data_IF_589949311348
#
_entry.id   IF_589949311348
#
_cell.length_a   1.000
_cell.length_b   1.000
_cell.length_c   1.000
_cell.angle_alpha   90.00
_cell.angle_beta   90.00
_cell.angle_gamma   90.00
#
_symmetry.space_group_name_H-M   'P 1'
#
loop_
_entity.id
_entity.type
_entity.pdbx_description
1 polymer ?
#
# COMPACT_ATOMS: atom_id res chain seq x y z
N UNK A 1 6.10 -3.95 -25.87
CA UNK A 1 6.13 -4.95 -25.48
C UNK A 1 4.76 -5.27 -25.57
N UNK A 2 4.82 -6.58 -25.81
CA UNK A 2 3.12 -6.83 -25.82
C UNK A 2 2.84 -7.66 -24.53
N UNK A 3 1.20 -7.85 -24.58
CA UNK A 3 0.53 -8.33 -23.40
C UNK A 3 0.29 -9.85 -24.01
N UNK A 4 -0.64 -10.31 -22.91
CA UNK A 4 -1.10 -12.07 -23.69
C UNK A 4 -1.80 -11.95 -24.27
N UNK A 5 -2.63 -10.92 -24.75
CA UNK A 5 -3.78 -10.58 -25.37
C UNK A 5 -3.44 -10.04 -27.06
N UNK A 6 -2.17 -9.89 -27.40
CA UNK A 6 -1.65 -9.48 -28.44
C UNK A 6 -1.52 -7.93 -28.63
N UNK A 7 -2.22 -7.56 -27.84
CA UNK A 7 -2.01 -5.88 -27.89
C UNK A 7 -0.48 -5.33 -27.35
N UNK A 8 -0.05 -4.17 -27.51
CA UNK A 8 1.25 -3.17 -27.09
C UNK A 8 0.82 -2.57 -25.96
N UNK A 9 1.98 -2.27 -25.53
CA UNK A 9 1.95 -1.19 -23.83
C UNK A 9 3.16 -1.02 -24.19
N UNK A 10 3.49 0.46 -23.62
CA UNK A 10 4.55 1.10 -23.33
C UNK A 10 5.40 0.99 -22.12
N UNK A 11 6.60 0.78 -22.58
CA UNK A 11 7.46 0.00 -21.08
C UNK A 11 7.25 1.12 -20.10
N UNK A 12 7.24 2.42 -20.55
CA UNK A 12 7.77 3.59 -20.05
C UNK A 12 5.87 4.57 -19.76
N UNK A 13 5.47 4.29 -18.10
CA UNK A 13 4.42 5.20 -18.24
C UNK A 13 4.08 6.48 -18.61
N UNK A 14 3.69 6.66 -19.92
CA UNK A 14 3.67 8.41 -20.15
C UNK A 14 2.60 9.35 -19.63
N UNK A 15 2.48 10.35 -19.27
CA UNK A 15 1.61 10.72 -18.45
C UNK A 15 0.33 11.31 -19.65
N UNK A 16 -0.30 10.82 -19.31
CA UNK A 16 -1.64 10.61 -20.16
C UNK A 16 -2.23 12.31 -19.61
N UNK A 17 -2.62 12.69 -18.80
CA UNK A 17 -3.01 13.41 -17.77
C UNK A 17 -2.17 14.30 -16.96
N UNK A 18 -1.66 15.33 -17.66
CA UNK A 18 -0.52 16.11 -16.86
C UNK A 18 -0.76 16.89 -15.73
N UNK A 19 -2.26 17.77 -15.73
CA UNK A 19 -2.41 18.66 -15.17
C UNK A 19 -3.51 18.00 -13.37
N UNK A 20 -3.10 16.46 -13.54
CA UNK A 20 -3.36 15.16 -12.48
C UNK A 20 -1.74 15.32 -12.14
N UNK A 21 -1.96 15.80 -10.40
CA UNK A 21 -0.24 14.72 -9.80
C UNK A 21 -1.02 13.54 -9.50
N UNK A 22 0.09 12.73 -9.43
CA UNK A 22 0.21 11.33 -8.55
C UNK A 22 1.25 10.58 -8.53
N UNK A 23 1.04 10.26 -7.59
CA UNK A 23 2.11 9.73 -7.10
C UNK A 23 2.10 8.45 -6.58
N UNK A 24 3.05 7.20 -6.30
CA UNK A 24 3.04 5.65 -5.92
C UNK A 24 3.87 5.16 -5.19
N UNK A 25 3.48 4.40 -3.97
CA UNK A 25 4.35 3.76 -3.44
C UNK A 25 4.33 2.51 -2.95
N UNK A 26 5.49 1.83 -3.56
CA UNK A 26 5.33 0.16 -2.92
C UNK A 26 6.35 -0.15 -1.52
N UNK A 27 5.73 -0.52 -0.34
CA UNK A 27 6.27 -1.21 0.29
C UNK A 27 6.24 -2.43 0.61
N UNK A 28 7.26 -3.28 0.82
CA UNK A 28 7.30 -4.71 1.34
C UNK A 28 8.13 -4.74 2.01
N UNK A 29 8.24 -5.91 3.14
CA UNK A 29 8.35 -6.37 4.22
C UNK A 29 8.41 -7.98 4.90
N UNK A 30 9.24 -8.02 6.08
CA UNK A 30 9.45 -9.23 6.47
C UNK A 30 8.50 -9.11 8.14
N UNK A 31 7.99 -10.03 8.86
CA UNK A 31 7.26 -9.37 9.93
C UNK A 31 7.79 -10.68 10.68
N UNK A 32 7.75 -10.70 12.44
CA UNK A 32 7.54 -11.54 13.10
C UNK A 32 6.45 -12.54 13.43
N UNK A 33 5.50 -12.28 13.24
CA UNK A 33 4.16 -13.00 13.50
C UNK A 33 3.35 -12.65 12.45
N UNK A 34 2.12 -13.16 12.53
CA UNK A 34 0.90 -12.72 11.35
C UNK A 34 0.51 -11.34 12.15
N UNK A 35 0.31 -10.97 11.22
CA UNK A 35 -0.42 -9.36 11.05
C UNK A 35 -2.26 -9.66 11.19
N UNK A 36 -2.90 -9.78 11.56
CA UNK A 36 -4.71 -9.46 11.80
C UNK A 36 -5.41 -8.34 11.63
N UNK A 37 -6.66 -8.69 11.69
CA UNK A 37 -7.48 -7.38 11.30
C UNK A 37 -7.35 -6.39 12.77
N UNK A 38 -7.31 -6.07 13.15
CA UNK A 38 -7.37 -4.74 14.69
C UNK A 38 -5.55 -4.34 13.90
N UNK A 39 -4.56 -4.86 13.98
CA UNK A 39 -3.44 -4.20 13.43
C UNK A 39 -3.70 -3.50 12.14
N UNK A 40 -4.28 -4.19 11.41
CA UNK A 40 -4.26 -3.63 9.77
C UNK A 40 -4.75 -2.55 9.81
N UNK A 41 -6.10 -2.65 10.55
CA UNK A 41 -7.00 -1.14 10.47
C UNK A 41 -6.34 -0.12 10.96
N UNK A 42 -5.91 -0.46 12.31
CA UNK A 42 -4.67 0.55 13.32
C UNK A 42 -3.90 1.07 12.31
N UNK A 43 -3.08 0.60 11.97
CA UNK A 43 -2.14 0.79 10.67
C UNK A 43 -2.74 1.74 9.14
N UNK A 44 -3.63 1.56 8.80
CA UNK A 44 -4.29 2.11 7.90
C UNK A 44 -4.57 3.46 8.48
N UNK A 45 -5.15 3.53 9.52
CA UNK A 45 -5.58 4.86 10.17
C UNK A 45 -4.62 5.59 10.23
N UNK A 46 -3.74 5.01 11.17
CA UNK A 46 -2.64 5.39 11.20
C UNK A 46 -1.74 6.58 10.20
N UNK A 47 -1.74 5.34 9.12
CA UNK A 47 -1.22 5.90 7.99
C UNK A 47 -1.98 7.01 6.91
N UNK A 48 -3.25 6.71 7.34
CA UNK A 48 -4.11 7.86 6.73
C UNK A 48 -3.71 9.05 7.28
N UNK A 49 -3.46 8.98 8.36
CA UNK A 49 -2.69 10.53 9.79
C UNK A 49 -1.77 10.71 9.04
N UNK A 50 -0.79 10.22 9.03
CA UNK A 50 0.48 10.72 8.42
C UNK A 50 1.09 10.80 7.07
N UNK A 51 -0.07 10.74 6.66
CA UNK A 51 -0.07 11.00 4.84
C UNK A 51 -0.64 12.55 4.70
N UNK A 52 -1.48 12.52 5.71
CA UNK A 52 -2.52 13.85 6.04
C UNK A 52 -4.13 14.30 5.00
N UNK A 53 -4.23 12.54 4.71
CA UNK A 53 -5.39 12.20 3.76
C UNK A 53 -6.83 12.12 4.59
N UNK A 54 -7.83 12.34 3.95
CA UNK A 54 -9.28 12.50 4.10
C UNK A 54 -9.91 10.53 4.26
N UNK A 55 -10.05 10.01 5.28
CA UNK A 55 -10.79 8.97 5.29
C UNK A 55 -12.42 9.29 5.03
N UNK A 56 -13.07 8.24 3.88
CA UNK A 56 -14.00 8.36 3.19
C UNK A 56 -14.63 7.44 4.25
N UNK A 57 -14.15 6.29 4.43
CA UNK A 57 -14.51 5.08 5.01
C UNK A 57 -13.77 4.64 5.76
N UNK A 58 -14.09 3.71 7.17
CA UNK A 58 -13.51 3.36 8.02
C UNK A 58 -12.38 2.32 7.16
N UNK A 59 -11.25 1.71 7.64
CA UNK A 59 -10.69 0.41 6.96
C UNK A 59 -11.34 -0.67 6.97
N UNK A 60 -11.44 -1.05 5.73
CA UNK A 60 -12.41 -2.61 5.47
C UNK A 60 -11.07 -3.54 5.38
N UNK A 61 -11.28 -4.83 6.20
CA UNK A 61 -10.42 -5.74 6.27
C UNK A 61 -10.88 -7.32 5.89
N UNK A 62 -10.17 -7.85 5.27
CA UNK A 62 -11.38 -9.36 4.53
C UNK A 62 -9.73 -10.76 5.36
N UNK A 63 -10.31 -11.80 5.48
CA UNK A 63 -9.33 -12.62 6.19
C UNK A 63 -9.73 -13.79 4.80
N UNK A 64 -8.26 -14.10 3.77
CA UNK A 64 -8.13 -15.37 3.13
C UNK A 64 -8.39 -16.72 4.21
N UNK A 65 -8.76 -17.63 3.36
CA UNK A 65 -8.93 -19.19 4.20
C UNK A 65 -7.32 -19.76 3.75
N UNK A 66 -6.80 -19.31 3.09
CA UNK A 66 -5.62 -20.08 2.58
C UNK A 66 -4.03 -19.05 3.17
N UNK A 67 -4.22 -17.63 3.11
CA UNK A 67 -2.99 -16.79 2.77
C UNK A 67 -2.89 -15.60 4.31
N UNK A 68 -3.86 -15.37 4.54
CA UNK A 68 -4.12 -14.35 5.62
C UNK A 68 -4.72 -13.52 5.72
N UNK A 69 -4.69 -12.40 6.39
CA UNK A 69 -5.65 -11.10 5.99
C UNK A 69 -5.51 -9.70 5.25
N UNK A 70 -6.01 -9.49 4.73
CA UNK A 70 -5.50 -8.62 3.85
C UNK A 70 -6.78 -6.96 4.29
N UNK A 71 -6.37 -5.67 4.15
CA UNK A 71 -7.33 -4.69 4.17
C UNK A 71 -7.20 -3.63 3.23
N UNK A 72 -7.82 -2.37 3.33
CA UNK A 72 -7.57 -1.24 2.41
C UNK A 72 -8.37 0.18 3.00
N UNK A 73 -8.12 1.16 2.84
CA UNK A 73 -8.61 2.23 2.78
C UNK A 73 -8.66 3.02 1.76
N UNK A 74 -9.81 3.91 1.74
CA UNK A 74 -10.07 4.70 0.59
C UNK A 74 -10.29 6.45 0.76
N UNK A 75 -9.40 7.37 0.22
CA UNK A 75 -9.04 8.53 0.73
C UNK A 75 -9.89 9.05 -0.54
N UNK A 76 -10.26 10.66 -0.56
CA UNK A 76 -10.65 10.92 -1.69
C UNK A 76 -9.51 10.99 -2.66
N UNK A 77 -9.83 10.27 -3.73
CA UNK A 77 -9.31 10.49 -5.04
C UNK A 77 -7.76 9.43 -5.06
N UNK A 78 -7.71 8.99 -3.99
CA UNK A 78 -6.37 8.21 -2.96
C UNK A 78 -7.51 6.89 -2.69
N UNK A 79 -5.63 6.18 -2.19
CA UNK A 79 -6.05 5.09 -1.43
C UNK A 79 -4.47 4.25 -0.97
N UNK A 80 -4.79 3.22 -0.11
CA UNK A 80 -4.22 2.05 0.54
C UNK A 80 -4.61 0.83 0.52
N UNK A 81 -3.67 -0.30 0.11
CA UNK A 81 -4.02 -1.65 0.01
C UNK A 81 -2.92 -2.30 1.13
N UNK A 82 -3.18 -3.12 1.74
CA UNK A 82 -2.88 -3.80 2.60
C UNK A 82 -2.86 -4.99 2.84
N UNK A 83 -1.51 -6.24 2.49
CA UNK A 83 -1.81 -7.46 2.15
C UNK A 83 -0.43 -8.18 3.27
N UNK A 84 -1.40 -8.89 4.31
CA UNK A 84 -0.40 -10.08 5.19
C UNK A 84 -0.49 -11.29 4.95
N UNK A 85 0.22 -12.07 4.27
CA UNK A 85 1.07 -13.49 4.24
C UNK A 85 1.22 -14.07 5.33
N UNK A 86 0.70 -15.37 5.85
CA UNK A 86 1.00 -15.56 7.06
C UNK A 86 1.98 -16.96 6.75
N UNK A 87 2.21 -17.69 5.11
CA UNK A 87 3.51 -18.04 5.35
C UNK A 87 3.56 -18.11 3.27
N UNK A 88 5.05 -17.50 3.35
CA UNK A 88 5.71 -16.78 4.01
C UNK A 88 5.04 -15.59 5.24
N UNK A 89 6.12 -15.27 5.92
CA UNK A 89 5.31 -13.88 7.17
C UNK A 89 5.96 -12.89 6.55
N UNK A 90 5.08 -12.13 5.41
CA UNK A 90 4.92 -11.56 4.79
C UNK A 90 4.25 -10.18 4.42
N UNK A 91 4.32 -8.70 4.15
CA UNK A 91 3.22 -7.79 3.88
C UNK A 91 3.75 -7.17 2.96
N UNK A 92 2.83 -6.43 2.18
CA UNK A 92 2.62 -5.93 1.07
C UNK A 92 2.02 -4.65 1.19
N UNK A 93 2.30 -3.19 0.98
CA UNK A 93 1.65 -2.00 1.29
C UNK A 93 1.24 -1.64 -0.33
N UNK A 94 0.64 -0.94 -1.08
CA UNK A 94 0.51 -0.19 -2.28
C UNK A 94 -0.57 1.19 -1.99
N UNK A 95 -0.09 2.14 -1.88
CA UNK A 95 -0.32 3.53 -2.20
C UNK A 95 -0.47 3.95 -3.10
N UNK A 96 -1.86 4.85 -3.70
CA UNK A 96 -1.83 5.72 -4.51
C UNK A 96 -2.74 6.79 -4.05
N UNK A 97 -1.91 8.15 -4.63
CA UNK A 97 -2.66 9.15 -4.40
C UNK A 97 -2.85 10.12 -5.28
N UNK A 98 -3.39 11.22 -5.04
CA UNK A 98 -3.44 12.32 -6.42
C UNK A 98 -3.05 14.07 -5.67
N UNK A 99 -2.27 13.57 -4.26
CA UNK A 99 -1.70 14.65 -3.25
C UNK A 99 -0.39 14.21 -2.94
N UNK A 100 0.90 15.24 -2.66
CA UNK A 100 1.62 14.76 -2.39
C UNK A 100 2.31 14.26 -0.75
N UNK A 101 2.76 13.45 -0.46
CA UNK A 101 3.12 12.53 1.02
C UNK A 101 4.51 12.66 0.93
N UNK A 102 4.86 12.51 1.93
CA UNK A 102 6.38 12.25 2.32
C UNK A 102 6.70 10.73 2.11
N UNK A 103 6.95 10.01 1.37
CA UNK A 103 7.44 8.86 0.69
C UNK A 103 8.31 8.29 2.34
N UNK A 104 9.31 8.80 2.58
CA UNK A 104 10.49 8.51 3.40
C UNK A 104 9.60 8.04 4.47
N UNK A 105 8.97 9.13 5.39
CA UNK A 105 8.42 9.45 6.63
C UNK A 105 7.40 7.83 6.49
N UNK A 106 6.57 7.80 5.25
CA UNK A 106 5.65 6.57 5.34
C UNK A 106 6.51 5.36 5.06
N UNK A 107 7.47 4.77 4.82
CA UNK A 107 8.38 3.87 4.72
C UNK A 107 8.93 3.56 6.23
N UNK A 108 9.22 4.90 7.03
CA UNK A 108 10.16 4.73 7.79
C UNK A 108 9.08 4.19 9.63
N UNK A 109 7.78 4.77 9.04
CA UNK A 109 6.55 4.36 9.83
C UNK A 109 6.28 3.08 9.84
N UNK A 110 6.23 2.50 8.18
CA UNK A 110 5.63 1.17 7.87
C UNK A 110 6.54 0.06 8.87
N UNK A 111 7.82 0.64 8.61
CA UNK A 111 8.64 -0.37 9.13
C UNK A 111 8.89 -0.28 10.76
N UNK A 112 8.75 0.66 11.44
CA UNK A 112 8.11 0.99 13.22
C UNK A 112 7.21 0.04 13.25
N UNK A 113 6.04 0.21 12.73
CA UNK A 113 4.72 -0.07 13.04
C UNK A 113 4.91 -1.46 12.97
N UNK A 114 5.19 -2.37 12.31
CA UNK A 114 5.31 -3.51 12.07
C UNK A 114 6.98 -4.49 12.70
N UNK A 115 7.39 -3.43 12.68
CA UNK A 115 9.05 -4.11 13.56
C UNK A 115 9.70 -4.88 12.40
N UNK A 116 9.81 -4.32 11.45
CA UNK A 116 10.22 -5.57 9.70
C UNK A 116 11.80 -5.59 10.06
N UNK A 117 11.97 -7.01 10.03
CA UNK A 117 13.45 -6.80 9.63
C UNK A 117 13.99 -6.29 9.03
N UNK A 118 13.38 -6.48 7.49
CA UNK A 118 13.92 -6.52 5.85
C UNK A 118 12.31 -5.52 5.46
N UNK A 119 12.98 -4.60 5.11
CA UNK A 119 11.82 -3.49 4.06
C UNK A 119 12.24 -3.41 3.06
N UNK A 120 11.45 -3.20 2.03
CA UNK A 120 11.87 -2.10 0.84
C UNK A 120 10.61 -1.43 0.26
N UNK A 121 11.01 -0.42 -0.51
CA UNK A 121 10.05 0.69 -0.58
C UNK A 121 10.51 0.66 -2.36
N UNK A 122 9.48 1.16 -3.15
CA UNK A 122 9.54 2.05 -4.67
C UNK A 122 8.38 3.25 -4.48
N UNK A 123 9.36 4.34 -5.25
CA UNK A 123 8.26 5.08 -5.15
C UNK A 123 8.04 5.46 -6.82
N UNK A 124 7.25 5.88 -7.26
CA UNK A 124 7.23 6.62 -8.84
C UNK A 124 5.38 6.47 -8.99
#
# INVERSE_FOLDING_TARGET
MRTAFGSTYEEDVRDLAPTIFRQRLVIEGTCLAPIGDVTIRHYLRELSRLCEMHLLLEPVTHRSDRYGWAGWVHWETSGAHFYAWEDPLFFSVDIYTCKAFDVERAVVFTRAFFKAQEIVAKAF
#
